data_IF_196665408755
#
_entry.id   IF_196665408755
#
_cell.length_a   1.000
_cell.length_b   1.000
_cell.length_c   1.000
_cell.angle_alpha   90.00
_cell.angle_beta   90.00
_cell.angle_gamma   90.00
#
_symmetry.space_group_name_H-M   'P 1'
#
loop_
_entity.id
_entity.type
_entity.pdbx_description
1 polymer ?
#
# COMPACT_ATOMS: atom_id res chain seq x y z
N UNK A 1 14.63 -3.68 -6.60
CA UNK A 1 13.14 -4.50 -6.74
C UNK A 1 13.27 -4.70 -8.34
N UNK A 2 12.53 -3.05 -9.00
CA UNK A 2 12.20 -3.51 -10.37
C UNK A 2 12.84 -4.15 -11.62
N UNK A 3 14.11 -3.61 -11.17
CA UNK A 3 15.50 -4.20 -12.31
C UNK A 3 15.67 -5.16 -11.88
N UNK A 4 15.91 -5.92 -10.91
CA UNK A 4 16.66 -7.11 -10.60
C UNK A 4 15.36 -8.13 -9.88
N UNK A 5 15.16 -7.96 -8.65
CA UNK A 5 14.60 -9.13 -8.26
C UNK A 5 13.14 -9.24 -9.02
N UNK A 6 12.07 -8.26 -9.46
CA UNK A 6 11.23 -8.83 -10.20
C UNK A 6 11.27 -9.43 -11.11
N UNK A 7 12.32 -9.38 -12.29
CA UNK A 7 12.83 -10.03 -13.78
C UNK A 7 13.09 -11.51 -12.71
N UNK A 8 13.96 -11.49 -12.40
CA UNK A 8 14.28 -12.25 -11.44
C UNK A 8 13.72 -13.53 -11.19
N UNK A 9 12.61 -12.98 -10.10
CA UNK A 9 11.44 -13.71 -9.86
C UNK A 9 10.59 -14.66 -11.27
N UNK A 10 10.52 -13.69 -12.21
CA UNK A 10 9.60 -14.25 -13.14
C UNK A 10 10.22 -14.97 -13.99
N UNK A 11 11.79 -14.95 -14.19
CA UNK A 11 12.48 -15.61 -15.02
C UNK A 11 12.54 -17.02 -14.59
N UNK A 12 12.67 -17.64 -13.13
CA UNK A 12 13.38 -18.95 -11.70
C UNK A 12 11.96 -19.22 -11.67
N UNK A 13 11.06 -18.58 -11.36
CA UNK A 13 10.16 -19.29 -10.81
C UNK A 13 8.43 -19.22 -11.77
N UNK A 14 7.33 -20.00 -11.54
CA UNK A 14 6.42 -19.81 -12.19
C UNK A 14 5.38 -19.19 -11.54
N UNK A 15 5.36 -17.96 -11.84
CA UNK A 15 4.59 -16.80 -11.63
C UNK A 15 3.63 -15.75 -12.81
N UNK A 16 2.92 -14.97 -12.07
CA UNK A 16 2.08 -14.53 -12.88
C UNK A 16 2.82 -13.19 -13.33
N UNK A 17 3.72 -12.85 -13.91
CA UNK A 17 4.46 -11.43 -14.31
C UNK A 17 3.53 -10.47 -14.81
N UNK A 18 2.39 -9.93 -14.42
CA UNK A 18 1.56 -9.00 -14.96
C UNK A 18 1.21 -7.91 -13.55
N UNK A 19 1.13 -6.53 -13.72
CA UNK A 19 0.18 -6.04 -12.63
C UNK A 19 -0.68 -6.16 -11.84
N UNK A 20 -1.68 -6.86 -12.67
CA UNK A 20 -3.30 -7.27 -11.69
C UNK A 20 -2.98 -8.26 -11.08
N UNK A 21 -1.34 -9.37 -11.01
CA UNK A 21 -1.42 -9.98 -10.29
C UNK A 21 0.04 -9.64 -9.15
N UNK A 22 0.27 -8.45 -9.16
CA UNK A 22 1.60 -8.35 -8.49
C UNK A 22 0.72 -7.02 -6.98
N UNK A 23 1.49 -7.27 -6.07
CA UNK A 23 0.49 -6.46 -4.56
C UNK A 23 2.54 -5.99 -4.15
N UNK A 24 2.35 -5.05 -3.30
CA UNK A 24 3.49 -4.39 -2.49
C UNK A 24 2.64 -4.43 -1.06
N UNK A 25 3.20 -4.80 -0.26
CA UNK A 25 2.75 -3.98 0.92
C UNK A 25 3.35 -3.87 2.35
N UNK A 26 3.60 -3.60 3.36
CA UNK A 26 4.73 -3.40 4.30
C UNK A 26 3.67 -2.82 5.58
N UNK A 27 4.93 -3.22 6.35
CA UNK A 27 4.51 -2.34 8.01
C UNK A 27 5.68 -1.45 8.38
N UNK A 28 5.67 -0.36 8.84
CA UNK A 28 6.42 0.91 9.45
C UNK A 28 7.23 1.14 8.51
N UNK A 29 8.84 1.41 8.44
CA UNK A 29 9.39 1.96 7.37
C UNK A 29 9.21 0.68 5.82
N UNK A 30 8.98 -0.26 5.91
CA UNK A 30 8.29 -1.14 5.01
C UNK A 30 6.60 -0.90 4.48
N UNK A 31 5.95 -0.45 5.05
CA UNK A 31 4.51 0.47 5.08
C UNK A 31 5.05 1.85 3.91
N UNK A 32 6.33 2.59 4.43
CA UNK A 32 6.45 3.72 3.43
C UNK A 32 7.21 3.63 2.28
N UNK A 33 7.98 2.78 2.36
CA UNK A 33 8.98 1.90 1.13
C UNK A 33 7.70 1.37 0.04
N UNK A 34 6.46 0.65 0.63
CA UNK A 34 5.23 0.43 -0.14
C UNK A 34 4.04 1.00 -0.44
N UNK A 35 4.16 2.01 -0.01
CA UNK A 35 3.42 2.90 -0.80
C UNK A 35 4.20 4.43 -1.23
N UNK A 36 5.22 4.65 -1.42
CA UNK A 36 6.64 4.93 -2.02
C UNK A 36 6.57 4.69 -3.61
N UNK A 37 6.98 3.39 -3.52
CA UNK A 37 7.28 2.69 -4.60
C UNK A 37 6.25 1.75 -5.47
N UNK A 38 5.07 1.86 -4.03
CA UNK A 38 3.73 1.32 -5.15
C UNK A 38 3.04 1.98 -6.03
N UNK A 39 2.91 3.58 -5.01
CA UNK A 39 2.08 4.35 -5.94
C UNK A 39 2.77 5.04 -6.80
N UNK A 40 4.13 5.18 -6.64
CA UNK A 40 5.47 5.66 -7.94
C UNK A 40 5.52 4.83 -9.10
N UNK A 41 5.01 3.37 -8.84
CA UNK A 41 5.07 2.42 -10.32
C UNK A 41 3.81 1.61 -10.31
N UNK A 42 2.48 2.58 -10.78
CA UNK A 42 1.33 2.03 -10.93
C UNK A 42 1.13 0.44 -12.18
N UNK A 43 2.09 0.96 -13.22
CA UNK A 43 2.12 0.18 -14.35
C UNK A 43 2.38 -1.38 -13.55
N UNK A 44 3.16 -1.44 -12.57
CA UNK A 44 4.12 -2.25 -11.93
C UNK A 44 3.18 -3.03 -11.28
N UNK A 45 2.82 -2.38 -10.11
CA UNK A 45 1.54 -2.71 -9.32
C UNK A 45 0.12 -2.26 -8.66
N UNK A 46 -0.47 -3.12 -9.52
CA UNK A 46 -2.11 -2.84 -8.95
C UNK A 46 -2.54 -2.97 -6.93
N UNK A 47 -1.82 -3.61 -6.25
CA UNK A 47 -2.55 -3.53 -5.22
C UNK A 47 -1.26 -2.87 -4.21
N UNK A 48 -1.57 -2.12 -3.27
CA UNK A 48 -0.43 -1.48 -2.45
C UNK A 48 -1.11 -1.30 -0.47
N UNK A 49 -0.11 -1.63 0.04
CA UNK A 49 -0.49 -1.79 1.46
C UNK A 49 0.49 -0.40 2.06
N UNK A 50 -0.35 -0.18 3.17
CA UNK A 50 0.80 0.57 4.20
C UNK A 50 0.15 0.44 5.54
N UNK A 51 1.01 -0.21 5.99
CA UNK A 51 0.43 -0.69 7.95
C UNK A 51 1.48 0.36 8.90
N UNK A 52 0.77 1.39 9.23
CA UNK A 52 1.53 1.69 10.46
C UNK A 52 2.75 2.82 9.63
N UNK A 53 2.41 3.00 8.37
CA UNK A 53 3.47 3.59 7.41
C UNK A 53 4.30 4.83 8.28
N UNK A 54 5.82 4.57 8.25
CA UNK A 54 6.57 5.32 9.04
C UNK A 54 7.20 6.56 8.59
N UNK A 55 7.81 7.79 8.78
CA UNK A 55 8.13 9.08 8.50
C UNK A 55 9.06 9.22 6.96
N UNK A 56 9.40 7.62 6.42
CA UNK A 56 10.25 7.54 5.62
C UNK A 56 9.13 7.82 4.30
N UNK A 57 7.46 8.23 4.69
CA UNK A 57 6.75 8.00 3.65
C UNK A 57 6.83 9.23 3.18
N UNK A 58 6.91 9.50 1.94
CA UNK A 58 6.94 11.00 0.96
C UNK A 58 5.58 11.74 1.30
N UNK A 59 5.30 12.99 0.74
CA UNK A 59 3.94 13.93 1.21
C UNK A 59 2.95 13.19 0.25
N UNK A 60 1.81 13.30 0.58
CA UNK A 60 0.81 12.19 -0.23
C UNK A 60 0.51 13.02 -1.31
N UNK A 61 0.74 14.41 -2.00
CA UNK A 61 0.74 14.77 -3.31
C UNK A 61 2.35 14.41 -4.30
N UNK A 62 3.32 14.15 -3.60
CA UNK A 62 4.57 13.53 -3.69
C UNK A 62 4.32 11.62 -3.99
N UNK A 63 3.03 11.06 -3.21
CA UNK A 63 3.03 9.67 -3.64
C UNK A 63 1.91 9.48 -4.81
N UNK A 64 1.36 10.25 -5.01
CA UNK A 64 0.37 10.19 -6.15
C UNK A 64 0.29 11.88 -6.82
N UNK A 65 1.08 12.04 -7.24
CA UNK A 65 1.32 13.41 -8.19
C UNK A 65 0.04 13.84 -9.14
N UNK A 66 -0.29 12.15 -9.97
CA UNK A 66 -1.52 12.67 -10.57
C UNK A 66 -2.50 11.29 -9.97
N UNK A 67 -3.35 12.02 -9.13
CA UNK A 67 -4.90 11.12 -8.72
C UNK A 67 -5.33 10.46 -9.53
N UNK A 68 -5.90 11.28 -10.85
CA UNK A 68 -7.18 10.74 -12.10
C UNK A 68 -6.35 9.60 -12.35
N UNK A 69 -4.87 9.37 -12.73
CA UNK A 69 -4.34 8.24 -12.87
C UNK A 69 -4.59 6.90 -12.39
N UNK A 70 -4.32 7.39 -11.08
CA UNK A 70 -4.33 6.36 -9.56
C UNK A 70 -6.07 5.68 -9.80
N UNK A 71 -6.92 6.23 -9.86
CA UNK A 71 -8.42 6.14 -9.94
C UNK A 71 -8.61 4.61 -10.95
N UNK A 72 -8.18 4.41 -11.89
CA UNK A 72 -7.80 3.68 -12.85
C UNK A 72 -7.22 2.61 -12.73
N UNK A 73 -5.92 3.05 -12.44
CA UNK A 73 -4.71 1.84 -12.27
C UNK A 73 -4.70 1.11 -10.79
N UNK A 74 -5.25 2.00 -9.71
CA UNK A 74 -5.27 0.68 -8.40
C UNK A 74 -6.45 -0.31 -8.26
N UNK A 75 -6.41 -1.08 -7.97
CA UNK A 75 -7.37 -2.16 -7.75
C UNK A 75 -7.55 -2.34 -6.29
N UNK A 76 -6.43 -2.18 -5.21
CA UNK A 76 -6.38 -1.62 -3.91
C UNK A 76 -5.49 -1.48 -3.47
N UNK A 77 -5.96 -0.23 -2.76
CA UNK A 77 -5.10 0.63 -1.86
C UNK A 77 -5.52 0.65 -0.49
N UNK A 78 -4.39 -0.13 0.26
CA UNK A 78 -4.99 -0.09 1.54
C UNK A 78 -4.11 0.62 2.58
N UNK A 79 -4.46 1.66 3.61
CA UNK A 79 -4.07 2.09 4.61
C UNK A 79 -4.23 2.06 5.73
N UNK A 80 -3.52 1.50 6.79
CA UNK A 80 -3.98 1.15 8.23
C UNK A 80 -3.00 1.66 8.94
N UNK A 81 -3.38 1.88 10.57
CA UNK A 81 -2.67 1.96 11.58
C UNK A 81 -3.53 2.00 13.17
N UNK A 82 -2.71 1.21 14.16
CA UNK A 82 -3.52 1.33 15.30
C UNK A 82 -4.09 2.66 15.41
N UNK A 83 -5.02 2.93 16.50
CA UNK A 83 -5.52 3.89 17.27
C UNK A 83 -4.20 4.77 18.21
N UNK A 84 -3.76 4.15 18.82
CA UNK A 84 -2.41 4.67 19.91
C UNK A 84 -1.13 4.53 19.44
N UNK A 85 -1.40 4.19 17.90
CA UNK A 85 0.30 4.19 17.58
C UNK A 85 0.77 5.48 16.85
N UNK A 86 2.09 6.16 17.34
CA UNK A 86 2.74 7.53 18.02
C UNK A 86 2.53 7.72 16.25
N UNK A 87 2.26 6.61 15.56
CA UNK A 87 2.39 7.47 13.45
C UNK A 87 1.38 7.40 12.68
N UNK A 88 0.13 7.33 13.96
CA UNK A 88 -0.91 7.63 12.91
C UNK A 88 -1.36 8.71 12.17
N UNK A 89 -0.65 9.72 12.26
CA UNK A 89 -1.09 11.04 11.82
C UNK A 89 -0.24 11.32 10.05
N UNK A 90 0.86 10.12 9.96
CA UNK A 90 0.90 9.38 8.55
C UNK A 90 -0.01 8.46 8.08
N UNK A 91 -0.76 8.05 8.26
CA UNK A 91 -1.83 7.00 8.21
C UNK A 91 -2.88 8.39 7.66
N UNK A 92 -3.24 9.02 8.50
CA UNK A 92 -4.43 9.91 8.29
C UNK A 92 -3.88 11.05 7.20
N UNK A 93 -3.08 11.34 7.07
CA UNK A 93 -2.88 12.98 6.73
C UNK A 93 -3.06 12.38 5.03
N UNK A 94 -2.42 11.00 4.50
CA UNK A 94 -2.11 10.07 3.25
C UNK A 94 -3.47 9.56 3.40
N UNK A 95 -5.02 9.07 4.01
CA UNK A 95 -6.04 8.74 3.39
C UNK A 95 -6.66 10.39 3.35
N UNK A 96 -6.73 11.54 4.61
CA UNK A 96 -7.22 12.83 3.90
C UNK A 96 -7.12 13.30 2.64
N UNK A 97 -5.54 13.18 1.99
CA UNK A 97 -5.37 13.30 0.58
C UNK A 97 -6.51 12.30 -0.28
N UNK A 98 -6.26 11.48 0.12
CA UNK A 98 -7.30 9.88 -0.80
C UNK A 98 -9.01 10.63 -0.99
N UNK A 99 -9.03 11.00 0.05
CA UNK A 99 -10.69 11.38 0.05
C UNK A 99 -10.70 12.96 -0.80
N UNK A 100 -9.95 13.46 -0.35
CA UNK A 100 -9.96 14.96 -1.07
C UNK A 100 -10.15 14.97 -2.89
N UNK A 101 -9.03 13.99 -3.18
CA UNK A 101 -8.98 13.63 -4.96
C UNK A 101 -9.46 12.83 -5.19
N UNK A 102 -10.74 12.19 -4.67
CA UNK A 102 -11.55 11.08 -4.48
C UNK A 102 -11.20 9.57 -5.90
N UNK A 103 -9.53 9.50 -4.62
CA UNK A 103 -8.67 8.49 -5.00
C UNK A 103 -9.76 6.76 -4.15
N UNK A 104 -10.00 5.50 -4.65
CA UNK A 104 -10.75 4.74 -4.15
C UNK A 104 -9.73 3.68 -3.20
N UNK A 105 -9.58 3.86 -2.14
CA UNK A 105 -8.96 3.51 -0.67
C UNK A 105 -9.71 2.58 0.24
N UNK A 106 -9.16 1.33 0.81
CA UNK A 106 -9.53 1.34 2.54
C UNK A 106 -8.84 2.09 2.86
N UNK A 107 -9.35 2.55 4.02
CA UNK A 107 -8.61 3.11 5.67
C UNK A 107 -9.02 2.31 6.58
N UNK A 108 -8.09 1.80 7.61
CA UNK A 108 -8.31 0.64 8.72
C UNK A 108 -8.02 1.32 10.10
N UNK A 109 -8.96 1.63 10.76
CA UNK A 109 -8.07 2.32 11.91
C UNK A 109 -8.78 1.18 12.71
N UNK A 110 -7.54 0.29 13.84
CA UNK A 110 -8.33 -0.52 14.82
C UNK A 110 -7.39 -0.47 16.21
N UNK A 111 -8.04 -0.70 17.84
CA UNK A 111 -7.34 -0.74 18.73
C UNK A 111 -6.07 -1.30 18.54
N UNK A 112 -4.94 -0.58 18.89
CA UNK A 112 -3.64 -1.02 19.06
C UNK A 112 -2.53 -0.08 18.71
N UNK A 113 -1.14 -0.38 19.08
CA UNK A 113 0.08 0.33 19.29
C UNK A 113 0.79 0.09 17.68
N UNK A 114 1.91 0.40 18.34
CA UNK A 114 3.00 0.06 16.86
C UNK A 114 3.59 -1.41 17.11
N UNK A 115 2.71 -2.34 17.10
CA UNK A 115 3.21 -3.47 17.27
C UNK A 115 2.79 -4.65 16.30
N UNK A 116 3.32 -6.06 16.38
CA UNK A 116 2.58 -7.29 15.69
C UNK A 116 1.23 -7.38 15.57
N UNK A 117 0.59 -7.17 16.82
CA UNK A 117 -0.47 -7.43 17.15
C UNK A 117 -1.35 -6.72 16.42
N UNK A 118 -1.12 -5.39 15.75
CA UNK A 118 -1.98 -4.59 14.64
C UNK A 118 -1.47 -5.32 13.23
N UNK A 119 -0.42 -5.32 13.57
CA UNK A 119 0.31 -5.48 12.11
C UNK A 119 -0.74 -7.47 11.63
N UNK A 120 -0.21 -8.17 12.28
CA UNK A 120 -0.95 -9.25 11.89
C UNK A 120 -1.84 -9.45 11.44
N UNK A 121 -3.55 -8.69 11.82
CA UNK A 121 -4.48 -8.52 11.64
C UNK A 121 -4.56 -7.30 10.32
N UNK A 122 -3.76 -6.61 10.42
CA UNK A 122 -3.88 -5.43 9.08
C UNK A 122 -3.47 -6.44 7.85
N UNK A 123 -2.39 -7.71 8.22
CA UNK A 123 -1.94 -8.69 6.74
C UNK A 123 -3.16 -9.49 6.61
N UNK A 124 -3.99 -10.10 7.64
CA UNK A 124 -5.01 -10.95 7.40
C UNK A 124 -6.10 -10.74 6.68
N UNK A 125 -6.37 -9.46 6.90
CA UNK A 125 -7.63 -8.51 6.08
C UNK A 125 -7.32 -8.42 4.79
N UNK A 126 -5.83 -7.24 4.71
CA UNK A 126 -5.75 -6.79 3.22
C UNK A 126 -5.26 -8.52 2.69
N UNK A 127 -4.92 -9.14 2.76
CA UNK A 127 -4.53 -10.74 1.99
C UNK A 127 -5.76 -11.11 1.24
N UNK A 128 -6.71 -10.98 2.03
CA UNK A 128 -8.34 -11.42 1.68
C UNK A 128 -8.52 -10.70 0.44
N UNK A 129 -8.28 -9.63 0.25
CA UNK A 129 -8.88 -8.45 -0.25
C UNK A 129 -7.85 -8.64 -1.63
N UNK A 130 -7.09 -9.67 -1.62
CA UNK A 130 -5.82 -9.17 -2.94
C UNK A 130 -6.49 -10.30 -3.68
N UNK A 131 -6.45 -9.78 -5.36
CA UNK A 131 -6.50 -10.94 -6.47
C UNK A 131 -7.58 -11.57 -6.52
N UNK A 132 -8.94 -10.43 -5.83
CA UNK A 132 -10.03 -10.72 -6.04
C UNK A 132 -10.62 -10.47 -7.51
N UNK A 133 -11.22 -10.78 -8.18
CA UNK A 133 -12.14 -10.95 -9.15
C UNK A 133 -13.04 -9.97 -9.17
N UNK A 134 -13.52 -8.79 -9.76
CA UNK A 134 -14.62 -7.82 -9.21
C UNK A 134 -15.00 -8.66 -10.84
#
# INVERSE_FOLDING_TARGET
LLKDLIPFIEKNYPVIGNRENRALAGLSMGGGQSLNFGLGNLDTFAWVGGFSSAPNTKMPAQLLPNPAEAKDKIKLLWISCGDEDRLLGISERTRDYMIEHKVPHIYFKEPGKHDFQVWKNDLYLFAQLLFVKK
#
